data_IF_438458173889
#
_entry.id   IF_438458173889
#
_cell.length_a   1.000
_cell.length_b   1.000
_cell.length_c   1.000
_cell.angle_alpha   90.00
_cell.angle_beta   90.00
_cell.angle_gamma   90.00
#
_symmetry.space_group_name_H-M   'P 1'
#
loop_
_entity.id
_entity.type
_entity.pdbx_description
1 polymer ?
#
# COMPACT_ATOMS: atom_id res chain seq x y z
N UNK A 1 -23.70 5.23 9.20
CA UNK A 1 -23.35 5.84 8.19
C UNK A 1 -21.73 7.09 8.00
N UNK A 2 -21.66 7.23 9.43
CA UNK A 2 -20.11 7.89 10.61
C UNK A 2 -19.09 6.47 10.12
N UNK A 3 -19.92 5.19 10.81
CA UNK A 3 -18.65 4.20 10.58
C UNK A 3 -17.77 3.92 9.29
N UNK A 4 -18.28 4.04 8.44
CA UNK A 4 -17.78 3.45 7.48
C UNK A 4 -16.53 4.89 6.53
N UNK A 5 -16.83 6.04 7.13
CA UNK A 5 -16.23 7.06 6.42
C UNK A 5 -14.42 6.64 7.80
N UNK A 6 -14.92 6.46 8.88
CA UNK A 6 -13.57 6.36 9.66
C UNK A 6 -12.75 4.60 9.23
N UNK A 7 -14.01 3.92 8.98
CA UNK A 7 -13.20 2.51 8.21
C UNK A 7 -12.43 2.63 7.35
N UNK A 8 -12.79 3.18 5.97
CA UNK A 8 -12.22 3.66 4.98
C UNK A 8 -10.83 4.68 5.21
N UNK A 9 -10.88 5.70 6.39
CA UNK A 9 -9.30 6.37 6.21
C UNK A 9 -8.64 5.27 7.13
N UNK A 10 -8.94 4.37 8.32
CA UNK A 10 -7.96 3.38 8.71
C UNK A 10 -7.47 2.62 7.70
N UNK A 11 -8.44 1.66 6.93
CA UNK A 11 -7.67 0.99 6.03
C UNK A 11 -6.30 1.80 5.26
N UNK A 12 -6.90 2.65 4.72
CA UNK A 12 -5.55 3.62 3.91
C UNK A 12 -4.60 3.83 4.91
N UNK A 13 -4.59 4.05 6.20
CA UNK A 13 -3.41 4.37 7.24
C UNK A 13 -2.69 2.70 7.62
N UNK A 14 -3.60 1.86 7.18
CA UNK A 14 -2.65 0.77 7.78
C UNK A 14 -1.88 0.83 6.24
N UNK A 15 -2.16 0.66 5.50
CA UNK A 15 -1.18 0.72 4.33
C UNK A 15 -0.09 1.45 3.94
N UNK A 16 -0.19 2.98 4.78
CA UNK A 16 0.61 3.58 4.87
C UNK A 16 1.81 3.40 6.19
N UNK A 17 1.69 2.35 7.08
CA UNK A 17 2.33 2.01 7.86
C UNK A 17 3.87 1.32 7.16
N UNK A 18 5.05 2.42 7.66
CA UNK A 18 6.41 2.60 7.26
C UNK A 18 6.72 3.15 6.12
N UNK A 19 6.03 4.18 6.12
CA UNK A 19 5.89 5.73 5.45
C UNK A 19 5.58 6.85 6.10
N UNK A 20 6.76 7.55 7.07
CA UNK A 20 6.51 8.04 7.90
C UNK A 20 5.66 9.75 7.13
N UNK A 21 6.01 9.71 6.50
CA UNK A 21 6.12 10.94 5.35
C UNK A 21 4.92 10.70 5.01
N UNK A 22 4.01 10.16 4.42
CA UNK A 22 2.66 9.72 3.88
C UNK A 22 2.10 9.61 5.26
N UNK A 23 2.11 9.13 6.08
CA UNK A 23 1.30 8.86 7.29
C UNK A 23 1.00 10.09 7.82
N UNK A 24 2.15 10.95 8.07
CA UNK A 24 1.95 12.34 8.21
C UNK A 24 1.07 13.31 7.14
N UNK A 25 1.70 13.32 6.04
CA UNK A 25 0.31 13.44 4.99
C UNK A 25 -1.11 13.54 4.95
N UNK A 26 -1.44 12.15 4.99
CA UNK A 26 -2.78 11.56 5.15
C UNK A 26 -3.18 12.06 6.71
N UNK A 27 -2.78 11.99 7.82
CA UNK A 27 -2.87 12.07 8.93
C UNK A 27 -3.69 13.72 9.27
N UNK A 28 -2.75 14.55 8.39
CA UNK A 28 -3.17 16.34 8.20
C UNK A 28 -4.37 16.10 7.22
N UNK A 29 -4.76 15.19 6.41
CA UNK A 29 -5.99 15.03 5.43
C UNK A 29 -6.94 15.03 6.17
N UNK A 30 -7.07 13.88 7.20
CA UNK A 30 -8.15 13.31 7.80
C UNK A 30 -8.08 14.56 8.84
N UNK A 31 -7.41 15.34 9.03
CA UNK A 31 -7.63 16.29 9.93
C UNK A 31 -8.63 17.63 9.41
N UNK A 32 -8.12 17.44 8.16
CA UNK A 32 -9.06 18.92 7.29
C UNK A 32 -9.91 17.98 6.74
N UNK A 33 -10.78 16.90 6.28
CA UNK A 33 -11.73 16.65 6.20
C UNK A 33 -12.66 15.79 6.92
N UNK A 34 -12.04 15.39 8.41
CA UNK A 34 -13.13 15.23 9.15
C UNK A 34 -14.31 16.21 9.46
N UNK A 35 -13.72 17.04 9.66
CA UNK A 35 -14.69 18.51 9.66
C UNK A 35 -15.40 19.30 9.26
N UNK A 36 -15.33 18.61 8.03
CA UNK A 36 -16.33 18.75 6.80
C UNK A 36 -17.43 17.82 6.71
N UNK A 37 -17.19 16.62 7.51
CA UNK A 37 -18.28 15.61 7.32
C UNK A 37 -18.05 14.40 6.22
N UNK A 38 -16.39 14.38 5.56
CA UNK A 38 -16.08 13.57 4.57
C UNK A 38 -15.05 13.28 5.06
N UNK A 39 -14.74 11.45 4.83
CA UNK A 39 -13.10 11.04 4.49
C UNK A 39 -12.19 11.63 3.85
N UNK A 40 -10.94 11.65 4.50
CA UNK A 40 -9.47 12.27 3.57
C UNK A 40 -9.18 10.93 2.23
N UNK A 41 -9.85 9.93 2.42
CA UNK A 41 -9.92 9.59 0.98
C UNK A 41 -10.95 9.81 0.42
N UNK A 42 -12.20 10.32 0.83
CA UNK A 42 -13.05 10.70 -0.66
C UNK A 42 -12.22 12.53 -1.12
N UNK A 43 -12.02 13.16 -0.10
CA UNK A 43 -11.46 14.52 -0.41
C UNK A 43 -9.91 14.12 -1.27
N UNK A 44 -9.08 13.24 -1.15
CA UNK A 44 -8.09 13.30 -1.93
C UNK A 44 -8.35 12.46 -3.37
N UNK A 45 -9.36 11.46 -3.65
CA UNK A 45 -10.02 11.36 -4.98
C UNK A 45 -10.82 12.78 -5.57
N UNK A 46 -11.30 13.42 -4.85
CA UNK A 46 -11.91 14.51 -5.43
C UNK A 46 -10.71 15.99 -6.51
N UNK A 47 -9.26 15.86 -5.79
CA UNK A 47 -8.52 16.24 -6.01
C UNK A 47 -7.68 16.04 -7.46
N UNK A 48 -8.03 16.65 -8.38
CA UNK A 48 -7.23 15.76 -9.79
C UNK A 48 -5.36 15.99 -9.42
N UNK A 49 -5.06 16.91 -9.20
CA UNK A 49 -3.97 17.30 -8.75
C UNK A 49 -3.23 16.35 -7.83
N UNK A 50 -3.92 15.23 -7.82
CA UNK A 50 -2.88 14.24 -6.70
C UNK A 50 -2.81 12.49 -7.31
N UNK A 51 -3.51 12.24 -8.50
CA UNK A 51 -3.66 11.64 -9.25
C UNK A 51 -2.22 10.34 -9.34
N UNK A 52 -0.97 10.61 -9.43
CA UNK A 52 -0.05 10.28 -9.71
C UNK A 52 0.84 9.66 -8.02
N UNK A 53 0.45 10.23 -6.85
CA UNK A 53 0.71 10.04 -5.59
C UNK A 53 0.35 8.98 -5.09
N UNK A 54 1.27 8.01 -4.26
CA UNK A 54 0.91 6.52 -3.52
C UNK A 54 0.24 7.37 -2.91
N UNK A 55 -0.45 8.11 -1.66
CA UNK A 55 -1.27 8.10 -1.48
C UNK A 55 -2.72 8.08 -1.95
N UNK A 56 -2.65 8.66 -3.35
CA UNK A 56 -4.16 8.57 -4.20
C UNK A 56 -4.30 7.44 -5.03
N UNK A 57 -2.67 6.45 -5.21
CA UNK A 57 -3.10 5.11 -5.58
C UNK A 57 -3.64 4.32 -4.42
N UNK A 58 -3.03 4.42 -3.37
CA UNK A 58 -3.98 3.70 -2.33
C UNK A 58 -5.25 3.81 -1.88
N UNK A 59 -5.37 5.52 -1.88
CA UNK A 59 -7.16 5.39 -1.85
C UNK A 59 -7.79 5.38 -2.81
N UNK A 60 -7.60 5.12 -3.92
CA UNK A 60 -8.64 4.42 -5.31
C UNK A 60 -8.68 3.04 -5.00
N UNK A 61 -7.15 2.32 -4.68
CA UNK A 61 -7.20 0.80 -4.26
C UNK A 61 -8.39 0.63 -3.38
N UNK A 62 -8.40 1.06 -2.46
CA UNK A 62 -9.13 0.73 -1.00
C UNK A 62 -10.46 1.45 -1.33
N UNK A 63 -10.91 2.30 -1.86
CA UNK A 63 -11.90 3.05 -2.68
C UNK A 63 -12.89 1.59 -4.00
N UNK A 64 -11.74 1.35 -4.25
CA UNK A 64 -12.24 -0.12 -5.64
C UNK A 64 -12.60 -1.33 -4.54
N UNK A 65 -12.22 -1.66 -3.22
CA UNK A 65 -12.21 -2.75 -2.45
C UNK A 65 -11.10 -3.17 -2.60
N UNK A 66 -10.52 -3.29 -3.50
CA UNK A 66 -9.34 -3.82 -3.94
C UNK A 66 -8.83 -4.63 -2.32
N UNK A 67 -8.08 -5.64 -2.28
CA UNK A 67 -7.37 -6.29 -0.99
C UNK A 67 -5.69 -6.39 -1.81
N UNK A 68 -4.94 -5.29 -1.11
CA UNK A 68 -3.56 -4.85 -1.67
C UNK A 68 -2.55 -4.71 -0.46
N UNK A 69 -1.44 -4.86 -0.85
CA UNK A 69 0.16 -4.72 0.03
C UNK A 69 0.84 -3.95 -0.78
N UNK A 70 1.11 -2.77 0.14
CA UNK A 70 2.25 -1.91 0.23
C UNK A 70 3.84 -3.05 0.16
N UNK A 71 4.71 -2.32 -0.29
CA UNK A 71 5.90 -3.22 0.22
C UNK A 71 6.22 -3.50 1.44
N UNK A 72 5.96 -2.36 2.38
CA UNK A 72 6.00 -2.91 3.40
C UNK A 72 5.56 -4.36 3.94
N UNK A 73 4.27 -3.93 3.46
CA UNK A 73 3.36 -5.51 4.20
C UNK A 73 3.77 -6.57 3.17
N UNK A 74 3.47 -6.58 2.52
CA UNK A 74 4.48 -7.67 1.54
C UNK A 74 5.95 -7.69 1.67
N UNK A 75 6.68 -7.18 2.42
CA UNK A 75 7.79 -7.66 2.58
C UNK A 75 7.71 -8.38 3.99
N UNK A 76 6.68 -7.89 5.08
CA UNK A 76 6.36 -8.86 6.08
C UNK A 76 5.80 -10.15 6.06
N UNK A 77 4.83 -10.30 5.08
CA UNK A 77 4.81 -11.98 4.20
C UNK A 77 5.62 -12.28 3.76
N UNK A 78 7.12 -11.76 3.69
CA UNK A 78 8.16 -12.36 3.57
C UNK A 78 9.11 -13.01 4.64
N UNK A 79 9.09 -12.04 5.65
CA UNK A 79 9.22 -12.15 7.02
C UNK A 79 10.84 -11.66 6.29
N UNK A 80 11.29 -10.34 6.03
CA UNK A 80 12.48 -9.82 5.39
C UNK A 80 12.17 -8.16 5.59
N UNK A 81 13.36 -7.55 5.51
CA UNK A 81 13.13 -6.07 5.29
C UNK A 81 12.18 -5.41 4.00
N UNK A 82 11.99 -4.73 4.20
CA UNK A 82 11.03 -4.06 2.66
C UNK A 82 11.76 -3.58 1.68
N UNK A 83 13.49 -2.98 2.16
CA UNK A 83 14.26 -3.07 0.91
C UNK A 83 14.80 -4.23 0.51
N UNK A 84 15.19 -5.05 1.27
CA UNK A 84 15.77 -6.46 0.83
C UNK A 84 14.39 -7.21 -0.09
N UNK A 85 12.88 -7.44 0.39
CA UNK A 85 12.08 -7.54 -0.73
C UNK A 85 11.94 -7.23 -1.79
N UNK A 86 12.15 -5.40 -2.21
CA UNK A 86 11.92 -4.88 -3.02
C UNK A 86 13.36 -5.17 -4.35
N UNK A 87 14.49 -5.17 -3.89
CA UNK A 87 15.88 -5.76 -4.00
C UNK A 87 15.73 -7.21 -4.67
N UNK A 88 15.19 -8.36 -4.14
CA UNK A 88 15.75 -9.37 -4.19
C UNK A 88 14.14 -10.36 -5.05
N UNK A 89 13.22 -10.37 -3.99
CA UNK A 89 11.73 -10.91 -4.17
C UNK A 89 11.07 -9.92 -5.46
N UNK A 90 10.78 -9.09 -5.18
CA UNK A 90 9.86 -7.85 -5.92
C UNK A 90 10.77 -7.82 -7.82
N UNK A 91 12.56 -7.86 -7.35
CA UNK A 91 13.11 -7.38 -8.59
C UNK A 91 12.91 -8.92 -9.45
N UNK A 92 12.43 -10.03 -9.56
CA UNK A 92 11.91 -10.56 -10.00
C UNK A 92 11.40 -10.70 -11.22
N UNK A 93 11.92 -11.42 -12.57
CA UNK A 93 10.77 -11.81 -13.76
C UNK A 93 9.24 -11.72 -13.20
N UNK A 94 9.30 -12.95 -12.25
CA UNK A 94 8.64 -14.37 -12.36
C UNK A 94 7.56 -13.34 -11.11
N UNK A 95 7.92 -12.00 -10.29
CA UNK A 95 7.00 -11.66 -9.45
C UNK A 95 6.06 -10.73 -9.87
N UNK A 96 4.60 -10.54 -9.36
CA UNK A 96 3.76 -10.28 -9.95
C UNK A 96 3.59 -8.97 -9.98
N UNK A 97 3.54 -8.04 -11.42
CA UNK A 97 3.70 -6.73 -11.71
C UNK A 97 2.69 -5.55 -10.07
N UNK A 98 3.50 -4.76 -10.03
CA UNK A 98 2.99 -3.98 -9.11
C UNK A 98 1.72 -3.41 -9.53
N UNK A 99 0.75 -2.86 -8.81
CA UNK A 99 -0.51 -2.21 -9.35
C UNK A 99 -0.28 -0.54 -9.49
N UNK A 100 0.97 -0.31 -8.47
CA UNK A 100 1.64 1.24 -8.76
C UNK A 100 3.17 0.95 -8.04
N UNK A 101 3.87 1.82 -9.28
CA UNK A 101 5.33 1.68 -8.86
C UNK A 101 5.92 3.36 -8.64
N UNK A 102 6.36 3.84 -7.43
CA UNK A 102 6.92 4.96 -7.91
C UNK A 102 7.87 5.42 -6.89
N UNK A 103 9.69 4.93 -7.13
CA UNK A 103 10.67 4.94 -6.30
C UNK A 103 10.34 2.96 -5.47
N UNK A 104 10.74 3.32 -4.44
CA UNK A 104 10.68 2.74 -3.31
C UNK A 104 9.01 2.38 -2.67
N UNK A 105 8.22 3.00 -3.55
CA UNK A 105 6.33 2.70 -2.81
C UNK A 105 6.08 2.52 -3.84
N UNK A 106 5.60 0.74 -3.45
CA UNK A 106 4.91 -0.07 -4.39
C UNK A 106 4.02 -1.03 -3.83
N UNK A 107 2.91 -1.15 -5.00
CA UNK A 107 1.76 -1.65 -4.41
C UNK A 107 1.13 -2.72 -4.69
N UNK A 108 0.87 -4.28 -4.92
CA UNK A 108 0.65 -5.56 -5.36
C UNK A 108 -0.55 -5.62 -4.76
N UNK A 109 -1.53 -6.39 -5.91
CA UNK A 109 -2.80 -7.05 -5.25
C UNK A 109 -2.22 -7.93 -4.33
N UNK A 110 -2.85 -8.43 -2.96
CA UNK A 110 -2.76 -9.24 -2.20
C UNK A 110 -2.98 -10.34 -2.78
N UNK A 111 -3.89 -10.85 -3.47
CA UNK A 111 -4.14 -12.12 -3.98
C UNK A 111 -2.73 -13.06 -4.69
N UNK A 112 -2.26 -11.87 -5.79
CA UNK A 112 -1.14 -12.44 -6.34
C UNK A 112 0.38 -12.73 -5.62
N UNK A 113 0.31 -11.77 -4.56
CA UNK A 113 1.75 -12.13 -3.51
C UNK A 113 1.11 -13.24 -3.15
N UNK A 114 0.30 -13.36 -2.17
CA UNK A 114 0.27 -14.92 -1.81
C UNK A 114 -0.12 -16.32 -2.69
N UNK A 115 -0.79 -15.88 -4.10
CA UNK A 115 -0.09 -16.85 -4.49
C UNK A 115 1.31 -17.28 -4.99
N UNK A 116 2.03 -16.34 -4.75
CA UNK A 116 3.27 -16.52 -5.41
C UNK A 116 4.07 -17.36 -4.35
N UNK A 117 3.64 -16.43 -3.06
CA UNK A 117 4.72 -17.19 -1.80
C UNK A 117 3.94 -18.95 -1.66
N UNK A 118 2.81 -18.94 -2.13
CA UNK A 118 2.79 -20.31 -1.95
C UNK A 118 3.37 -21.41 -3.11
N UNK A 119 3.49 -20.32 -4.21
CA UNK A 119 4.06 -21.66 -5.27
C UNK A 119 5.58 -21.40 -5.08
N UNK A 120 6.21 -20.49 -4.07
CA UNK A 120 7.86 -20.46 -4.48
C UNK A 120 8.19 -20.59 -2.73
N UNK A 121 6.95 -21.18 -1.43
CA UNK A 121 7.65 -21.21 -0.38
C UNK A 121 7.99 -19.91 0.13
N UNK A 122 8.16 -19.56 1.70
CA UNK A 122 8.42 -18.66 2.60
C UNK A 122 9.99 -18.80 2.00
N UNK A 123 10.50 -17.58 1.61
CA UNK A 123 11.97 -16.68 0.91
C UNK A 123 12.73 -17.79 1.27
N UNK A 124 14.02 -18.16 0.41
CA UNK A 124 14.96 -18.66 0.11
C UNK A 124 15.82 -18.00 0.99
N UNK A 125 17.06 -18.56 1.81
CA UNK A 125 17.70 -18.45 2.60
C UNK A 125 18.30 -17.26 1.51
N UNK A 126 18.87 -16.20 1.51
CA UNK A 126 19.16 -15.14 0.98
C UNK A 126 20.59 -15.84 0.42
N UNK A 127 20.49 -16.51 -0.89
CA UNK A 127 21.29 -17.23 -1.61
C UNK A 127 22.77 -16.65 -1.57
N UNK A 128 23.93 -17.23 -0.84
CA UNK A 128 24.99 -17.10 -0.32
C UNK A 128 25.90 -16.95 -2.20
N UNK A 129 26.53 -15.43 -2.47
CA UNK A 129 27.00 -15.36 -3.72
C UNK A 129 28.70 -14.87 -2.91
#
# INVERSE_FOLDING_TARGET
MADDLYQRDTLVLQHLRGYPEELRHYSNLIKQAHPRGMSALDFVLRRPAASDSFIAAICRLVAAGEAVLSAVEAAERFGVPPRTFLETIAARPDFPPPLFAHDEKRVWRAGDVEVYRQQYGEAPPAGDM
#
